data_IF_468418990793
#
_entry.id   IF_468418990793
#
_cell.length_a   1.000
_cell.length_b   1.000
_cell.length_c   1.000
_cell.angle_alpha   90.00
_cell.angle_beta   90.00
_cell.angle_gamma   90.00
#
_symmetry.space_group_name_H-M   'P 1'
#
loop_
_entity.id
_entity.type
_entity.pdbx_description
1 polymer ?
#
# COMPACT_ATOMS: atom_id res chain seq x y z
N UNK A 1 -24.24 -17.30 -47.11
CA UNK A 1 -23.40 -17.92 -46.01
C UNK A 1 -22.06 -16.83 -45.18
N UNK A 2 -22.61 -15.66 -44.25
CA UNK A 2 -21.47 -15.07 -43.66
C UNK A 2 -22.19 -15.15 -42.32
N UNK A 3 -21.18 -15.67 -41.79
CA UNK A 3 -21.04 -15.81 -40.15
C UNK A 3 -20.61 -14.45 -39.29
N UNK A 4 -21.09 -13.24 -38.93
CA UNK A 4 -21.06 -12.21 -38.33
C UNK A 4 -20.87 -12.59 -36.46
N UNK A 5 -20.43 -13.22 -35.84
CA UNK A 5 -20.18 -13.40 -34.33
C UNK A 5 -19.43 -11.88 -33.87
N UNK A 6 -20.41 -11.47 -32.88
CA UNK A 6 -20.01 -10.83 -31.92
C UNK A 6 -19.52 -9.13 -32.00
N UNK A 7 -20.63 -8.17 -31.95
CA UNK A 7 -20.30 -6.93 -31.86
C UNK A 7 -21.23 -6.62 -30.29
N UNK A 8 -21.12 -7.36 -29.16
CA UNK A 8 -21.98 -7.59 -27.96
C UNK A 8 -20.83 -7.01 -26.79
N UNK A 9 -19.91 -7.18 -27.34
CA UNK A 9 -18.42 -7.33 -26.73
C UNK A 9 -17.47 -5.92 -26.37
N UNK A 10 -18.13 -4.46 -27.06
CA UNK A 10 -17.69 -2.96 -27.30
C UNK A 10 -18.37 -2.39 -26.30
N UNK A 11 -19.26 -2.67 -25.85
CA UNK A 11 -20.59 -1.68 -25.25
C UNK A 11 -20.05 -1.88 -23.09
N UNK A 12 -19.27 -2.81 -23.29
CA UNK A 12 -18.45 -3.16 -21.71
C UNK A 12 -17.70 -2.22 -21.21
N UNK A 13 -16.68 -1.59 -22.14
CA UNK A 13 -15.66 -0.79 -21.62
C UNK A 13 -15.67 0.61 -21.75
N UNK A 14 -16.83 0.44 -21.68
CA UNK A 14 -16.79 2.87 -21.57
C UNK A 14 -18.05 2.93 -20.48
N UNK A 15 -18.10 1.74 -19.20
CA UNK A 15 -19.06 2.45 -17.85
C UNK A 15 -18.36 2.31 -16.87
N UNK A 16 -17.08 2.43 -16.37
CA UNK A 16 -16.04 2.77 -15.39
C UNK A 16 -15.54 3.95 -15.86
N UNK A 17 -16.10 5.33 -16.35
CA UNK A 17 -15.70 6.69 -15.58
C UNK A 17 -16.78 7.07 -14.91
N UNK A 18 -15.93 6.92 -13.21
CA UNK A 18 -16.42 8.48 -12.27
C UNK A 18 -17.99 8.13 -11.95
N UNK A 19 -17.65 7.28 -10.34
CA UNK A 19 -18.33 8.40 -9.39
C UNK A 19 -18.00 7.70 -8.46
N UNK A 20 -17.61 8.37 -7.38
CA UNK A 20 -17.23 8.26 -6.49
C UNK A 20 -17.93 7.50 -5.17
N UNK A 21 -17.55 6.37 -4.12
CA UNK A 21 -17.62 6.10 -3.05
C UNK A 21 -16.90 4.77 -2.76
N UNK A 22 -16.16 4.67 -2.21
CA UNK A 22 -15.62 3.67 -1.52
C UNK A 22 -16.15 1.56 -1.37
N UNK A 23 -16.29 1.50 -2.20
CA UNK A 23 -16.76 -0.05 -2.03
C UNK A 23 -16.12 -0.55 -3.39
N UNK A 24 -14.63 -1.10 -2.85
CA UNK A 24 -14.22 -2.29 -3.83
C UNK A 24 -15.23 -3.75 -3.33
N UNK A 25 -15.87 -4.29 -4.46
CA UNK A 25 -16.52 -6.06 -4.19
C UNK A 25 -16.01 -6.63 -4.22
N UNK A 26 -16.06 -8.12 -3.54
CA UNK A 26 -15.57 -9.16 -3.43
C UNK A 26 -14.71 -9.79 -4.75
N UNK A 27 -13.95 -10.53 -5.22
CA UNK A 27 -13.70 -11.51 -5.86
C UNK A 27 -12.77 -12.64 -5.32
N UNK A 28 -13.60 -13.37 -4.90
CA UNK A 28 -13.19 -15.19 -4.38
C UNK A 28 -11.60 -15.19 -3.49
N UNK A 29 -12.29 -15.23 -2.13
CA UNK A 29 -11.76 -16.13 -1.00
C UNK A 29 -10.07 -15.40 -0.10
N UNK A 30 -10.36 -14.16 -0.80
CA UNK A 30 -8.90 -13.09 0.14
C UNK A 30 -9.35 -11.93 0.14
N UNK A 31 -9.52 -11.96 1.76
CA UNK A 31 -9.92 -10.91 2.51
C UNK A 31 -9.62 -9.23 1.99
N UNK A 32 -10.50 -8.52 2.07
CA UNK A 32 -10.63 -6.91 1.86
C UNK A 32 -9.20 -6.15 2.06
N UNK A 33 -9.23 -5.33 0.95
CA UNK A 33 -7.90 -4.22 1.03
C UNK A 33 -8.80 -3.22 1.28
N UNK A 34 -9.35 -2.72 2.65
CA UNK A 34 -9.99 -1.47 3.30
C UNK A 34 -8.88 -0.19 3.28
N UNK A 35 -9.07 0.74 1.96
CA UNK A 35 -8.81 1.97 2.58
C UNK A 35 -10.13 3.11 2.27
N UNK A 36 -10.33 3.59 3.45
CA UNK A 36 -11.64 4.36 3.79
C UNK A 36 -11.18 5.86 4.36
N UNK A 37 -10.30 5.93 4.56
CA UNK A 37 -9.72 7.41 5.23
C UNK A 37 -8.40 7.83 4.20
N UNK A 38 -8.32 8.65 3.13
CA UNK A 38 -7.13 9.69 2.61
C UNK A 38 -6.82 10.64 3.66
N UNK A 39 -5.63 10.63 4.20
CA UNK A 39 -4.79 11.88 5.15
C UNK A 39 -3.74 12.77 4.17
N UNK A 40 -3.66 14.11 4.40
CA UNK A 40 -2.90 14.68 3.52
C UNK A 40 -1.57 15.39 4.31
N UNK A 41 -0.78 15.50 4.07
CA UNK A 41 0.43 15.98 4.94
C UNK A 41 1.39 17.00 4.16
N UNK A 42 0.87 17.97 4.00
CA UNK A 42 1.58 18.51 3.03
C UNK A 42 0.92 18.44 1.60
N UNK A 43 1.72 17.92 0.48
CA UNK A 43 1.48 17.53 -0.81
C UNK A 43 1.67 15.97 -0.57
N UNK A 44 1.79 15.42 0.84
CA UNK A 44 2.02 14.01 -0.05
C UNK A 44 0.99 13.43 0.62
N UNK A 45 0.23 12.77 0.03
CA UNK A 45 -0.90 11.41 0.15
C UNK A 45 -0.22 10.57 1.61
N UNK A 46 -1.38 9.93 2.29
CA UNK A 46 -1.32 8.98 3.49
C UNK A 46 -2.40 7.94 2.70
N UNK A 47 -2.02 6.72 2.53
CA UNK A 47 -2.94 5.84 2.32
C UNK A 47 -2.38 4.54 3.37
N UNK A 48 -3.56 4.61 3.99
CA UNK A 48 -3.52 3.38 5.02
C UNK A 48 -4.24 2.13 4.74
N UNK A 49 -3.07 0.63 4.31
CA UNK A 49 -3.59 -0.55 3.94
C UNK A 49 -3.67 -1.37 5.01
N UNK A 50 -4.90 -2.29 5.38
CA UNK A 50 -4.89 -3.06 6.17
C UNK A 50 -5.37 -3.88 5.62
N UNK A 51 -4.44 -5.39 5.88
CA UNK A 51 -4.13 -6.86 5.79
C UNK A 51 -4.52 -7.63 7.04
N UNK A 52 -5.94 -8.45 5.90
CA UNK A 52 -5.65 -9.83 7.35
C UNK A 52 -4.61 -10.64 7.25
N UNK A 53 -3.63 -10.86 6.11
CA UNK A 53 -2.87 -11.74 6.63
C UNK A 53 -1.45 -11.41 5.44
N UNK A 54 -0.40 -11.58 6.04
CA UNK A 54 1.14 -10.86 5.38
C UNK A 54 1.34 -11.63 3.99
N UNK A 55 0.49 -12.67 3.60
CA UNK A 55 0.77 -13.52 2.29
C UNK A 55 -0.03 -12.69 1.50
N UNK A 56 -1.02 -11.85 1.85
CA UNK A 56 -1.92 -10.49 1.08
C UNK A 56 -0.60 -9.73 -0.04
N UNK A 57 0.51 -9.26 1.19
CA UNK A 57 1.67 -8.62 0.78
C UNK A 57 2.45 -9.37 0.19
N UNK A 58 3.39 -10.00 0.58
CA UNK A 58 3.85 -11.46 0.06
C UNK A 58 3.81 -11.75 -1.78
N UNK A 59 2.06 -11.75 -1.91
CA UNK A 59 1.54 -12.27 -3.20
C UNK A 59 1.44 -10.97 -4.37
N UNK A 60 1.44 -9.94 -3.59
CA UNK A 60 1.22 -8.23 -3.91
C UNK A 60 2.07 -7.95 -5.26
N UNK A 61 1.63 -8.03 -6.36
CA UNK A 61 2.47 -7.75 -7.85
C UNK A 61 3.15 -6.18 -7.53
N UNK A 62 2.51 -5.35 -7.06
CA UNK A 62 3.92 -4.46 -6.71
C UNK A 62 4.48 -3.93 -5.88
N UNK A 63 4.08 -4.62 -4.57
CA UNK A 63 4.70 -4.49 -3.02
C UNK A 63 5.64 -5.10 -2.94
N UNK A 64 5.32 -6.62 -3.07
CA UNK A 64 6.03 -7.76 -3.03
C UNK A 64 7.74 -7.43 -2.78
N UNK A 65 8.22 -6.86 -4.00
CA UNK A 65 9.53 -6.71 -4.30
C UNK A 65 10.51 -5.84 -2.99
N UNK A 66 9.55 -4.86 -2.15
CA UNK A 66 10.25 -3.85 -1.49
C UNK A 66 10.44 -4.65 0.05
N UNK A 67 10.01 -5.55 0.65
CA UNK A 67 9.63 -6.08 2.04
C UNK A 67 10.42 -7.02 1.78
N UNK A 68 11.67 -7.46 2.72
CA UNK A 68 12.15 -8.46 3.34
C UNK A 68 10.94 -9.46 4.47
N UNK A 69 10.43 -10.51 3.99
CA UNK A 69 9.29 -11.15 4.80
C UNK A 69 10.05 -11.87 5.83
N UNK A 70 11.73 -12.02 5.62
CA UNK A 70 12.32 -12.79 6.85
C UNK A 70 12.64 -11.20 8.35
N UNK A 71 12.65 -10.30 7.92
CA UNK A 71 12.52 -9.38 8.57
C UNK A 71 10.92 -9.52 9.75
N UNK A 72 11.27 -9.34 10.97
CA UNK A 72 10.14 -9.35 11.97
C UNK A 72 9.77 -8.43 12.17
N UNK A 73 9.79 -7.08 12.03
CA UNK A 73 9.75 -5.82 12.22
C UNK A 73 9.20 -4.80 11.53
N UNK A 74 8.24 -3.66 11.73
CA UNK A 74 7.80 -2.59 10.84
C UNK A 74 8.75 -2.21 10.73
N UNK A 75 9.26 -1.90 9.35
CA UNK A 75 10.52 -1.22 8.80
C UNK A 75 9.52 0.48 7.71
N UNK A 76 10.75 1.17 7.26
CA UNK A 76 10.08 1.91 6.37
C UNK A 76 11.36 2.23 5.20
N UNK A 77 11.47 2.87 3.94
CA UNK A 77 12.47 2.85 3.24
C UNK A 77 13.18 3.98 3.14
N UNK A 78 14.61 4.31 3.10
CA UNK A 78 15.46 5.04 2.89
C UNK A 78 15.10 5.82 1.28
N UNK A 79 15.73 5.07 0.36
CA UNK A 79 15.11 5.32 -1.11
C UNK A 79 14.30 3.86 -1.69
N UNK A 80 14.38 3.90 -3.25
CA UNK A 80 13.47 2.85 -3.87
C UNK A 80 14.53 2.08 -4.29
N UNK A 81 14.29 0.81 -4.08
CA UNK A 81 15.31 -0.52 -4.48
C UNK A 81 14.87 -1.25 -4.03
N UNK A 82 14.99 -2.61 -4.47
CA UNK A 82 14.51 -4.01 -4.07
C UNK A 82 14.93 -4.11 -2.82
N UNK A 83 13.76 -4.83 -1.73
CA UNK A 83 14.09 -4.73 -0.35
C UNK A 83 13.97 -3.55 0.48
N UNK A 84 13.62 -2.16 -0.22
CA UNK A 84 13.98 -0.74 0.14
C UNK A 84 13.32 -0.77 1.51
N UNK A 85 12.46 -1.67 2.24
CA UNK A 85 11.81 -1.36 3.35
C UNK A 85 12.42 -2.23 4.66
N UNK A 86 13.73 -1.66 4.85
CA UNK A 86 14.49 -2.26 5.25
C UNK A 86 14.77 -1.71 7.17
N UNK A 87 15.01 -0.11 6.86
CA UNK A 87 15.22 0.64 8.14
C UNK A 87 13.98 0.47 9.32
N UNK A 88 14.41 0.09 10.64
CA UNK A 88 13.73 -0.01 11.59
C UNK A 88 12.80 1.04 12.10
N UNK A 89 11.34 1.02 12.17
CA UNK A 89 10.72 1.81 12.89
C UNK A 89 11.10 2.25 14.18
N UNK A 90 11.70 3.47 15.02
CA UNK A 90 11.41 3.50 15.95
C UNK A 90 9.60 3.22 16.61
N UNK A 91 9.67 2.56 18.05
CA UNK A 91 8.26 2.59 18.74
C UNK A 91 7.00 2.30 18.00
N UNK A 92 7.46 1.23 17.03
CA UNK A 92 5.86 1.39 15.96
C UNK A 92 5.10 0.48 16.47
N UNK A 93 3.69 0.83 16.32
CA UNK A 93 2.43 0.56 17.15
C UNK A 93 2.46 -1.36 16.74
N UNK A 94 1.70 -1.85 17.38
CA UNK A 94 1.68 -3.57 17.28
C UNK A 94 1.29 -3.88 16.40
N UNK A 95 0.55 -3.59 15.66
CA UNK A 95 -0.12 -4.20 14.02
C UNK A 95 0.50 -3.69 12.91
N UNK A 96 1.27 -2.73 13.08
CA UNK A 96 2.23 -1.91 11.67
C UNK A 96 2.85 -3.00 11.38
N UNK A 97 3.03 -3.38 9.98
CA UNK A 97 3.94 -3.99 8.67
C UNK A 97 5.11 -3.17 8.30
N UNK A 98 4.83 -1.86 7.95
CA UNK A 98 6.08 -1.42 7.60
C UNK A 98 5.00 -0.24 6.61
N UNK A 99 5.99 0.70 6.00
CA UNK A 99 5.90 1.62 5.72
C UNK A 99 6.53 2.33 4.47
N UNK A 100 6.20 2.64 3.26
CA UNK A 100 6.56 3.30 1.74
C UNK A 100 6.56 3.91 1.38
N UNK A 101 7.33 4.93 0.97
CA UNK A 101 7.39 5.91 -0.03
C UNK A 101 7.69 5.57 -0.88
N UNK A 102 6.73 6.20 -2.10
CA UNK A 102 6.76 6.06 -3.64
C UNK A 102 7.87 6.99 -4.13
N UNK A 103 8.84 8.15 -3.62
CA UNK A 103 10.02 8.23 -4.36
C UNK A 103 9.98 9.26 -3.31
N UNK A 104 11.53 10.02 -3.21
CA UNK A 104 12.18 11.17 -2.33
C UNK A 104 13.58 10.02 -1.38
N UNK A 105 14.02 10.66 -0.37
CA UNK A 105 14.84 10.13 0.09
C UNK A 105 14.66 9.86 1.46
N UNK A 106 15.02 9.12 2.72
CA UNK A 106 15.56 9.26 3.92
C UNK A 106 16.37 8.94 4.54
N UNK A 107 17.15 8.99 6.10
CA UNK A 107 17.75 8.62 6.14
C UNK A 107 18.17 6.92 6.00
N UNK A 108 19.16 6.63 6.20
CA UNK A 108 19.64 4.49 6.07
C UNK A 108 19.90 4.40 7.79
N UNK A 109 18.79 4.99 8.45
CA UNK A 109 19.06 4.64 10.44
C UNK A 109 17.92 3.86 10.64
N UNK A 110 18.49 2.75 11.31
CA UNK A 110 17.28 1.97 12.33
C UNK A 110 17.08 2.69 13.77
N UNK A 111 16.16 2.92 14.23
CA UNK A 111 15.28 3.29 15.63
C UNK A 111 15.44 5.08 15.59
N UNK A 112 15.44 5.75 14.23
CA UNK A 112 15.55 6.93 14.08
C UNK A 112 14.13 7.19 14.05
N UNK A 113 13.46 7.42 13.35
CA UNK A 113 12.03 8.17 13.02
C UNK A 113 10.82 6.77 13.68
N UNK A 114 10.00 7.54 14.53
CA UNK A 114 8.30 6.49 14.75
C UNK A 114 7.86 7.20 13.34
N UNK A 115 6.39 6.57 13.81
CA UNK A 115 5.16 6.76 12.74
C UNK A 115 5.07 8.09 12.65
N UNK A 116 5.05 9.26 13.30
CA UNK A 116 4.72 10.51 13.45
C UNK A 116 5.58 11.69 12.78
N UNK A 117 7.14 11.00 12.69
CA UNK A 117 7.84 11.82 12.24
C UNK A 117 7.95 11.53 10.83
N UNK A 118 7.59 10.23 10.57
CA UNK A 118 7.53 9.42 8.91
C UNK A 118 6.14 10.18 8.06
N UNK A 119 5.21 10.33 9.07
CA UNK A 119 4.08 11.18 8.79
C UNK A 119 4.27 12.69 7.98
N UNK A 120 5.49 13.33 8.44
CA UNK A 120 5.98 14.65 8.09
C UNK A 120 6.81 14.29 7.45
N UNK A 121 7.43 13.39 6.90
CA UNK A 121 8.87 13.31 6.27
C UNK A 121 8.09 12.74 4.28
N UNK A 122 7.73 13.70 4.22
CA UNK A 122 6.87 13.83 2.68
C UNK A 122 8.40 13.73 1.53
N UNK A 123 9.12 14.55 1.77
CA UNK A 123 10.52 14.36 0.91
C UNK A 123 10.74 14.68 -0.53
N UNK A 124 9.46 14.78 -1.05
CA UNK A 124 9.77 14.60 -2.81
C UNK A 124 8.91 13.22 -2.86
N UNK A 125 8.17 12.40 -2.29
CA UNK A 125 7.12 11.41 -2.21
C UNK A 125 5.72 12.05 -2.23
N UNK A 126 4.95 11.43 -3.60
CA UNK A 126 3.32 12.04 -3.52
C UNK A 126 2.59 10.88 -2.70
N UNK A 127 3.17 9.67 -2.04
CA UNK A 127 2.38 8.78 -1.69
C UNK A 127 3.24 8.66 -0.61
N UNK A 128 2.85 8.00 0.88
CA UNK A 128 3.12 6.74 1.99
C UNK A 128 2.17 6.36 2.09
N UNK A 129 2.60 4.31 1.95
CA UNK A 129 1.69 3.62 2.09
C UNK A 129 1.93 3.17 3.68
N UNK A 130 1.17 2.89 4.47
CA UNK A 130 1.40 2.52 5.83
C UNK A 130 0.54 1.33 5.99
N UNK A 131 1.29 0.25 6.13
CA UNK A 131 0.74 -1.55 5.99
C UNK A 131 0.53 -1.86 6.95
N UNK A 132 -0.95 -2.18 7.68
CA UNK A 132 -1.60 -2.48 8.86
C UNK A 132 -1.68 -4.29 8.97
N UNK A 133 -1.62 -4.72 9.63
CA UNK A 133 -2.27 -6.04 10.15
C UNK A 133 -3.27 -5.75 10.84
N UNK A 134 -4.44 -6.29 10.76
CA UNK A 134 -5.89 -6.69 10.85
C UNK A 134 -5.87 -7.28 12.23
N UNK A 135 -5.89 -6.68 13.11
CA UNK A 135 -6.24 -7.34 14.70
C UNK A 135 -7.86 -7.48 14.79
N UNK A 136 -8.41 -8.34 15.42
CA UNK A 136 -9.69 -8.79 15.80
C UNK A 136 -9.85 -7.89 17.13
N UNK A 137 -10.82 -6.89 17.30
CA UNK A 137 -11.04 -6.44 18.39
C UNK A 137 -11.32 -7.06 19.51
#
# INVERSE_FOLDING_TARGET
MVKIKNNLLLLLNAFFAFTLLGLFLITNNQQVMAAPNEEFVGNMRIVNITVSNINILKNHATFKQYFDFKINRPCYNGNIATFAIMWKIKNPPRNLLGVFFDNGTRDDEDDKYNLEDLKKMGNGASNMYIFWQYEQK
#
